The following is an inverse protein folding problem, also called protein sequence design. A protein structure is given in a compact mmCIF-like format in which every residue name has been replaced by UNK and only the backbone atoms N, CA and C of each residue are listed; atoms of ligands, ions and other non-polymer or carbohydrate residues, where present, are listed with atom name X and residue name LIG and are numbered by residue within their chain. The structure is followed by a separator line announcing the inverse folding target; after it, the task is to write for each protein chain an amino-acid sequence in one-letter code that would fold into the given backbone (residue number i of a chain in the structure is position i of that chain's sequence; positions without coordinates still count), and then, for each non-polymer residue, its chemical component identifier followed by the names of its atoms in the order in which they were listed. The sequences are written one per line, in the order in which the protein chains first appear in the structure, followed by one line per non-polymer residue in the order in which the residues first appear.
data_IF_931962343614
#
_entry.id   IF_931962343614
#
_cell.length_a   1.000
_cell.length_b   1.000
_cell.length_c   1.000
_cell.angle_alpha   90.00
_cell.angle_beta   90.00
_cell.angle_gamma   90.00
#
_symmetry.space_group_name_H-M   'P 1'
#
loop_
_entity.id
_entity.type
_entity.pdbx_description
1 polymer ?
#
# COMPACT_ATOMS: atom_id res chain seq x y z
N UNK A 1 -22.33 -47.41 14.40
CA UNK A 1 -20.81 -45.70 14.79
C UNK A 1 -20.90 -45.36 13.27
N UNK A 2 -21.56 -43.87 13.34
CA UNK A 2 -21.55 -43.06 12.43
C UNK A 2 -19.93 -41.82 12.54
N UNK A 3 -19.13 -42.23 11.04
CA UNK A 3 -17.79 -41.63 11.36
C UNK A 3 -18.10 -40.10 11.24
N UNK A 4 -17.29 -39.59 12.66
CA UNK A 4 -17.05 -38.25 12.44
C UNK A 4 -16.69 -37.73 11.32
N UNK A 5 -17.15 -36.49 11.13
CA UNK A 5 -16.32 -35.85 9.39
C UNK A 5 -15.42 -34.54 10.21
N UNK A 6 -14.25 -34.79 9.99
CA UNK A 6 -13.66 -34.20 10.30
C UNK A 6 -13.89 -32.74 9.72
N UNK A 7 -13.99 -31.78 11.13
CA UNK A 7 -14.56 -30.33 10.55
C UNK A 7 -12.80 -29.98 10.49
N UNK A 8 -12.20 -29.69 9.51
CA UNK A 8 -11.19 -28.91 9.02
C UNK A 8 -11.38 -27.74 8.98
N UNK A 9 -11.05 -26.82 9.65
CA UNK A 9 -11.41 -25.29 8.88
C UNK A 9 -10.93 -24.92 7.67
N UNK A 10 -11.40 -24.51 6.74
CA UNK A 10 -11.11 -23.73 5.80
C UNK A 10 -9.72 -23.20 6.05
N UNK A 11 -8.89 -23.49 5.47
CA UNK A 11 -7.19 -22.78 5.37
C UNK A 11 -7.61 -21.84 5.02
N UNK A 12 -7.34 -20.69 5.95
CA UNK A 12 -7.54 -18.95 5.22
C UNK A 12 -7.03 -19.11 3.96
N UNK A 13 -6.74 -19.09 2.35
CA UNK A 13 -6.09 -19.08 1.44
C UNK A 13 -5.44 -17.29 1.88
N UNK A 14 -4.33 -17.31 2.16
CA UNK A 14 -3.42 -15.95 2.19
C UNK A 14 -3.00 -16.03 0.55
N UNK A 15 -3.88 -15.88 0.12
CA UNK A 15 -4.14 -15.49 -1.29
C UNK A 15 -3.20 -13.40 -1.46
N UNK A 16 -2.27 -13.43 -2.44
CA UNK A 16 -1.35 -12.67 -2.39
C UNK A 16 -2.03 -11.73 -2.04
N UNK A 17 -1.77 -10.91 -0.51
CA UNK A 17 -2.50 -9.22 -0.21
C UNK A 17 -2.59 -8.63 -1.25
N UNK A 18 -3.78 -8.34 -1.52
CA UNK A 18 -4.29 -7.44 -2.94
C UNK A 18 -3.53 -6.19 -2.49
N UNK A 19 -2.48 -5.69 -2.88
CA UNK A 19 -2.41 -4.55 -3.31
C UNK A 19 -3.44 -3.69 -2.47
N UNK A 20 -3.55 -2.78 -1.73
CA UNK A 20 -4.61 -2.10 -1.74
C UNK A 20 -4.76 -0.87 -2.43
N UNK A 21 -4.98 -0.47 -3.26
CA UNK A 21 -4.86 0.78 -4.28
C UNK A 21 -5.38 1.89 -3.35
N UNK A 22 -4.57 3.01 -3.10
CA UNK A 22 -4.96 4.17 -2.35
C UNK A 22 -5.00 5.57 -3.50
N UNK A 23 -6.20 5.94 -3.69
CA UNK A 23 -6.58 6.93 -4.44
C UNK A 23 -6.73 8.24 -3.46
N UNK A 24 -5.62 8.98 -3.78
CA UNK A 24 -5.35 10.43 -3.03
C UNK A 24 -5.56 11.85 -3.54
N UNK A 25 -6.79 12.31 -3.21
CA UNK A 25 -6.86 14.12 -3.96
C UNK A 25 -5.79 14.50 -3.38
N UNK A 26 -5.50 15.51 -4.04
CA UNK A 26 -4.08 16.42 -3.97
C UNK A 26 -4.29 17.69 -4.99
N UNK A 27 -3.84 18.66 -4.71
CA UNK A 27 -3.65 20.39 -5.70
C UNK A 27 -3.39 19.94 -7.01
N UNK A 28 -3.69 20.06 -8.33
CA UNK A 28 -3.01 19.93 -9.52
C UNK A 28 -1.50 20.56 -9.44
N UNK A 29 -1.71 21.68 -9.59
CA UNK A 29 -0.18 22.12 -9.29
C UNK A 29 0.85 21.14 -8.70
N UNK A 30 0.81 21.10 -7.24
CA UNK A 30 1.03 19.94 -6.73
C UNK A 30 1.72 18.73 -7.56
N UNK A 31 0.57 18.32 -7.73
CA UNK A 31 0.92 17.06 -8.56
C UNK A 31 1.66 17.10 -10.25
N UNK A 32 1.85 18.43 -10.59
CA UNK A 32 2.10 18.61 -11.43
C UNK A 32 3.64 18.86 -11.11
N UNK A 33 3.98 19.74 -10.58
CA UNK A 33 5.60 19.76 -9.49
C UNK A 33 6.11 18.62 -9.33
N UNK A 34 5.39 18.18 -8.95
CA UNK A 34 5.85 16.53 -8.46
C UNK A 34 6.32 15.44 -9.23
N UNK A 35 5.26 15.45 -10.39
CA UNK A 35 5.69 14.55 -11.88
C UNK A 35 6.89 14.89 -12.31
N UNK A 36 6.84 16.52 -12.39
CA UNK A 36 8.31 16.78 -13.02
C UNK A 36 9.24 16.22 -12.87
N UNK A 37 9.47 16.13 -11.54
CA UNK A 37 10.71 16.20 -10.55
C UNK A 37 11.07 14.51 -10.72
N UNK A 38 9.45 13.74 -10.32
CA UNK A 38 9.59 12.81 -10.45
C UNK A 38 10.47 12.21 -12.27
N UNK A 39 10.45 12.74 -12.92
CA UNK A 39 10.79 12.74 -14.74
C UNK A 39 12.32 13.19 -14.75
N UNK A 40 12.26 13.72 -13.78
CA UNK A 40 13.83 14.12 -13.75
C UNK A 40 14.94 13.43 -13.16
N UNK A 41 14.11 12.58 -12.51
CA UNK A 41 15.35 11.77 -11.63
C UNK A 41 15.12 10.39 -11.50
N UNK A 42 14.49 9.84 -12.49
CA UNK A 42 13.90 8.81 -13.28
C UNK A 42 13.31 8.24 -12.81
N UNK A 43 12.60 8.39 -11.40
CA UNK A 43 11.99 7.38 -10.25
C UNK A 43 10.39 7.30 -10.51
N UNK A 44 9.30 6.40 -10.09
CA UNK A 44 8.40 6.33 -10.08
C UNK A 44 7.66 7.37 -8.85
N UNK A 45 6.58 7.75 -9.14
CA UNK A 45 5.56 8.83 -8.63
C UNK A 45 5.28 8.05 -7.14
N UNK A 46 4.49 6.69 -7.44
CA UNK A 46 4.19 5.52 -6.64
C UNK A 46 5.66 5.47 -5.20
N UNK A 47 6.53 5.05 -5.66
CA UNK A 47 7.28 4.70 -5.19
C UNK A 47 7.65 5.80 -3.74
N UNK A 48 7.96 7.07 -4.73
CA UNK A 48 8.21 8.39 -3.71
C UNK A 48 6.90 8.85 -3.03
N UNK A 49 5.63 8.83 -3.08
CA UNK A 49 4.69 8.46 -2.62
C UNK A 49 4.55 7.82 -1.20
N UNK A 50 4.80 6.54 -1.53
CA UNK A 50 5.05 5.28 -0.63
C UNK A 50 6.28 5.53 0.48
N UNK A 51 7.39 5.88 0.38
CA UNK A 51 8.76 6.44 1.21
C UNK A 51 8.28 7.33 1.98
N UNK A 52 7.49 8.43 1.22
CA UNK A 52 6.96 9.55 2.07
C UNK A 52 6.20 8.99 3.13
N UNK A 53 4.78 8.12 2.82
CA UNK A 53 3.58 8.05 3.61
C UNK A 53 4.55 7.34 4.62
N UNK A 54 5.69 6.23 4.34
CA UNK A 54 6.51 5.62 5.31
C UNK A 54 7.04 6.57 6.21
N UNK A 55 7.52 7.33 5.95
CA UNK A 55 8.55 8.40 6.86
C UNK A 55 7.34 8.80 8.08
N UNK A 56 6.56 9.16 7.24
CA UNK A 56 5.15 10.23 7.97
C UNK A 56 4.42 8.99 8.75
N UNK A 57 4.56 8.03 8.57
CA UNK A 57 3.91 6.98 9.99
C UNK A 57 4.90 6.38 10.82
N UNK A 58 5.83 6.96 10.43
CA UNK A 58 7.54 6.09 11.50
C UNK A 58 7.32 7.60 12.63
N UNK A 59 7.52 8.41 11.90
CA UNK A 59 7.63 9.93 12.29
C UNK A 59 6.16 9.89 13.82
N UNK A 60 4.97 9.91 13.21
CA UNK A 60 3.63 9.38 14.38
C UNK A 60 3.93 8.57 15.18
N UNK A 61 4.52 7.34 15.15
CA UNK A 61 4.75 6.12 16.09
C UNK A 61 5.66 6.49 17.29
N UNK A 62 6.32 7.58 17.09
CA UNK A 62 7.53 7.15 17.98
C UNK A 62 7.33 9.04 18.92
N UNK A 63 5.66 9.36 19.16
CA UNK A 63 5.37 10.29 20.31
C UNK A 63 3.99 10.07 20.86
#
# INVERSE_FOLDING_TARGET
MPETLADTPPEREEGPVAEKQLAIRIPEELHRRFRLECVRRGVSMRDVLEEAIRKFLAGKRGR
#
